data_IF_950325095151
#
_entry.id   IF_950325095151
#
_cell.length_a   1.000
_cell.length_b   1.000
_cell.length_c   1.000
_cell.angle_alpha   90.00
_cell.angle_beta   90.00
_cell.angle_gamma   90.00
#
_symmetry.space_group_name_H-M   'P 1'
#
loop_
_entity.id
_entity.type
_entity.pdbx_description
1 polymer ?
#
# COMPACT_ATOMS: atom_id res chain seq x y z
N UNK A 1 -22.40 -44.16 -6.87
CA UNK A 1 -22.11 -44.23 -5.68
C UNK A 1 -20.99 -45.34 -5.30
N UNK A 2 -20.52 -44.67 -5.06
CA UNK A 2 -18.95 -45.73 -4.22
C UNK A 2 -18.36 -44.58 -3.28
N UNK A 3 -18.35 -45.16 -1.74
CA UNK A 3 -18.73 -44.68 -0.60
C UNK A 3 -16.44 -45.10 -0.09
N UNK A 4 -15.95 -44.20 -0.09
CA UNK A 4 -14.88 -44.39 0.44
C UNK A 4 -14.43 -43.62 1.36
N UNK A 5 -14.55 -43.55 2.85
CA UNK A 5 -14.54 -42.61 4.21
C UNK A 5 -12.91 -43.03 4.29
N UNK A 6 -12.00 -41.78 4.16
CA UNK A 6 -11.14 -41.74 5.27
C UNK A 6 -11.36 -40.62 6.02
N UNK A 7 -11.99 -41.09 7.17
CA UNK A 7 -11.89 -40.29 8.67
C UNK A 7 -10.35 -40.29 9.02
N UNK A 8 -9.76 -38.87 9.51
CA UNK A 8 -8.82 -38.91 10.34
C UNK A 8 -8.21 -39.23 11.32
N UNK A 9 -6.90 -38.43 11.07
CA UNK A 9 -6.09 -38.63 12.43
C UNK A 9 -5.20 -37.75 11.47
N UNK A 10 -4.27 -36.94 12.14
CA UNK A 10 -3.58 -36.50 13.41
C UNK A 10 -3.12 -34.98 12.79
N UNK A 11 -2.71 -34.51 14.23
CA UNK A 11 -3.55 -33.02 14.65
C UNK A 11 -2.76 -31.59 14.69
N UNK A 12 -4.12 -30.97 15.03
CA UNK A 12 -3.44 -29.38 15.29
C UNK A 12 -2.02 -29.44 16.22
N UNK A 13 -0.95 -29.16 15.94
CA UNK A 13 -0.28 -28.69 17.13
C UNK A 13 1.02 -27.31 16.46
N UNK A 14 1.20 -26.85 16.57
CA UNK A 14 2.30 -25.61 16.26
C UNK A 14 2.16 -24.93 14.87
N UNK A 15 1.63 -23.54 14.60
CA UNK A 15 1.64 -22.26 15.48
C UNK A 15 2.95 -22.16 16.38
N UNK A 16 3.80 -22.00 15.38
CA UNK A 16 5.48 -21.24 16.09
C UNK A 16 6.26 -21.12 15.20
N UNK A 17 6.46 -19.62 14.60
CA UNK A 17 7.85 -18.91 14.24
C UNK A 17 8.29 -19.27 13.06
N UNK A 18 7.84 -18.45 11.96
CA UNK A 18 9.63 -18.17 11.19
C UNK A 18 9.23 -16.92 11.00
N UNK A 19 9.45 -15.58 11.84
CA UNK A 19 9.62 -14.48 12.20
C UNK A 19 11.28 -13.95 11.80
N UNK A 20 11.37 -13.89 10.26
CA UNK A 20 12.80 -13.63 10.06
C UNK A 20 13.22 -12.11 10.52
N UNK A 21 13.07 -11.68 11.91
CA UNK A 21 14.02 -10.15 12.25
C UNK A 21 15.03 -10.45 12.68
N UNK A 22 15.74 -9.98 11.19
CA UNK A 22 17.33 -9.94 11.87
C UNK A 22 17.93 -8.72 12.10
N UNK A 23 17.53 -8.54 13.26
CA UNK A 23 18.18 -7.71 14.14
C UNK A 23 19.51 -7.30 14.25
N UNK A 24 20.44 -6.48 13.51
CA UNK A 24 22.01 -6.68 14.10
C UNK A 24 22.12 -5.42 13.90
N UNK A 25 22.56 -4.79 15.25
CA UNK A 25 22.72 -3.22 15.29
C UNK A 25 23.04 -2.41 16.64
N UNK A 26 23.24 -3.67 17.45
CA UNK A 26 23.25 -3.09 19.07
C UNK A 26 24.97 -3.10 19.28
N UNK A 27 25.56 -1.40 19.18
CA UNK A 27 26.75 -1.05 20.09
C UNK A 27 27.40 0.30 19.23
N UNK A 28 26.51 1.36 19.83
CA UNK A 28 27.56 2.26 19.92
C UNK A 28 26.37 3.04 21.03
N UNK A 29 27.66 2.98 22.34
CA UNK A 29 27.17 3.77 23.26
C UNK A 29 28.32 5.18 23.30
N UNK A 30 27.51 6.39 23.72
CA UNK A 30 28.51 7.07 24.11
C UNK A 30 28.05 9.10 23.44
N UNK A 31 26.97 9.31 24.54
CA UNK A 31 26.73 10.70 24.16
C UNK A 31 25.23 10.59 24.63
N UNK A 32 24.69 10.86 26.00
CA UNK A 32 23.24 11.25 26.51
C UNK A 32 22.97 12.94 25.85
N UNK A 33 21.85 13.01 26.31
CA UNK A 33 21.12 13.93 26.19
C UNK A 33 19.50 13.66 25.48
N UNK A 34 18.85 13.42 26.93
CA UNK A 34 17.61 13.32 26.90
C UNK A 34 16.34 14.55 25.69
N UNK A 35 15.64 13.55 25.04
CA UNK A 35 14.36 14.30 25.81
C UNK A 35 13.08 12.97 25.78
N UNK A 36 12.64 12.85 26.69
CA UNK A 36 11.23 11.82 26.76
C UNK A 36 10.25 13.08 26.89
N UNK A 37 9.49 12.84 26.19
CA UNK A 37 8.16 13.88 25.51
C UNK A 37 8.03 14.02 24.36
N UNK A 38 6.33 13.45 23.86
CA UNK A 38 5.76 13.93 24.33
C UNK A 38 4.55 14.39 23.35
N UNK A 39 3.77 13.77 22.28
CA UNK A 39 2.97 14.41 21.17
C UNK A 39 2.75 13.40 20.43
N UNK A 40 1.99 12.53 20.71
CA UNK A 40 0.95 11.51 19.14
C UNK A 40 -0.21 12.74 19.34
N UNK A 41 0.60 13.89 18.23
CA UNK A 41 -0.32 14.67 17.53
C UNK A 41 -0.40 13.53 16.58
N UNK A 42 -2.21 13.85 16.75
CA UNK A 42 -2.40 12.77 15.31
C UNK A 42 -2.33 13.87 14.03
N UNK A 43 -1.11 12.95 13.64
CA UNK A 43 -0.81 13.22 12.58
C UNK A 43 -2.14 13.76 11.42
N UNK A 44 -1.87 14.34 10.41
CA UNK A 44 -2.70 14.76 9.53
C UNK A 44 -2.96 13.25 8.53
N UNK A 45 -3.88 12.88 8.66
CA UNK A 45 -4.11 11.39 7.86
C UNK A 45 -3.46 11.50 6.80
N UNK A 46 -2.71 10.64 6.20
CA UNK A 46 -1.76 10.35 4.90
C UNK A 46 -2.55 10.52 3.80
N UNK A 47 -2.26 11.11 2.31
CA UNK A 47 -3.26 11.73 1.82
C UNK A 47 -2.55 10.63 0.45
N UNK A 48 -3.03 9.38 0.16
CA UNK A 48 -2.59 8.47 -0.99
C UNK A 48 -3.43 8.83 -2.28
N UNK A 49 -2.92 8.42 -3.46
CA UNK A 49 -3.52 8.62 -4.46
C UNK A 49 -3.64 7.49 -5.35
N UNK A 50 -4.82 6.60 -5.61
CA UNK A 50 -4.96 5.49 -7.07
C UNK A 50 -5.05 6.07 -8.26
N UNK A 51 -3.48 6.05 -9.03
CA UNK A 51 -4.04 6.47 -10.77
C UNK A 51 -3.95 4.78 -11.38
N UNK A 52 -5.10 4.97 -12.09
CA UNK A 52 -5.86 3.57 -13.03
C UNK A 52 -5.04 4.37 -14.24
N UNK A 53 -4.91 2.81 -15.44
CA UNK A 53 -4.75 3.28 -16.73
C UNK A 53 -5.43 4.05 -17.68
N UNK A 54 -6.99 3.81 -16.97
CA UNK A 54 -7.89 4.09 -18.05
C UNK A 54 -9.26 4.08 -17.33
N UNK A 55 -10.37 4.54 -17.76
CA UNK A 55 -11.88 4.42 -17.60
C UNK A 55 -12.38 3.10 -17.66
N UNK A 56 -12.29 2.11 -16.84
CA UNK A 56 -12.93 0.51 -16.93
C UNK A 56 -13.81 0.01 -15.77
N UNK A 57 -14.65 -0.81 -15.86
CA UNK A 57 -15.46 -1.32 -14.90
C UNK A 57 -14.46 -2.22 -13.87
N UNK A 58 -13.46 -2.61 -14.33
CA UNK A 58 -12.81 -3.54 -14.30
C UNK A 58 -12.02 -2.65 -12.25
N UNK A 59 -11.90 -1.25 -12.49
CA UNK A 59 -11.16 -0.54 -11.71
C UNK A 59 -12.33 0.08 -10.59
N UNK A 60 -13.57 -0.29 -10.52
CA UNK A 60 -14.67 -0.10 -9.91
C UNK A 60 -14.08 -1.04 -9.02
N UNK A 61 -14.03 -2.33 -8.93
CA UNK A 61 -14.04 -2.87 -7.10
C UNK A 61 -12.75 -2.42 -6.71
N UNK A 62 -11.23 -2.24 -7.83
CA UNK A 62 -10.12 -1.70 -7.53
C UNK A 62 -10.68 -0.51 -6.10
N UNK A 63 -10.88 0.61 -6.91
CA UNK A 63 -11.59 2.01 -6.34
C UNK A 63 -12.46 1.56 -4.70
N UNK A 64 -13.29 0.84 -4.67
CA UNK A 64 -13.98 -0.13 -3.53
C UNK A 64 -12.62 -0.21 -2.82
N UNK A 65 -11.84 -1.60 -2.98
CA UNK A 65 -11.51 -1.86 -1.88
C UNK A 65 -10.39 -1.11 -1.64
N UNK A 66 -10.00 0.20 -2.27
CA UNK A 66 -8.68 1.33 -1.88
C UNK A 66 -9.68 2.31 -1.19
N UNK A 67 -10.60 2.51 -1.27
CA UNK A 67 -11.59 3.08 -0.33
C UNK A 67 -12.20 2.52 0.60
N UNK A 68 -12.18 1.66 0.66
CA UNK A 68 -12.04 0.61 1.94
C UNK A 68 -11.04 0.26 3.01
N UNK A 69 -9.80 0.28 2.12
CA UNK A 69 -8.67 0.49 3.21
C UNK A 69 -8.37 2.15 3.26
N UNK A 70 -8.65 2.93 2.75
CA UNK A 70 -8.52 4.34 3.22
C UNK A 70 -9.22 4.27 4.74
N UNK A 71 -10.67 4.11 5.05
CA UNK A 71 -11.38 3.86 5.84
C UNK A 71 -10.76 3.09 7.20
N UNK A 72 -10.44 1.77 6.75
CA UNK A 72 -9.89 1.18 8.15
C UNK A 72 -8.64 1.51 8.26
N UNK A 73 -7.11 2.28 7.56
CA UNK A 73 -6.00 2.92 7.73
C UNK A 73 -6.17 4.24 8.14
N UNK A 74 -7.49 4.89 8.52
CA UNK A 74 -7.38 6.41 8.89
C UNK A 74 -6.79 7.11 7.60
N UNK A 75 -6.76 7.04 6.15
CA UNK A 75 -5.94 7.50 4.74
C UNK A 75 -6.70 8.05 4.22
N UNK A 76 -6.72 8.86 3.75
CA UNK A 76 -7.31 9.92 2.61
C UNK A 76 -6.71 9.68 1.23
N UNK A 77 -7.51 8.87 0.87
CA UNK A 77 -7.60 7.73 -0.57
C UNK A 77 -7.90 8.64 -1.78
N UNK A 78 -7.77 9.00 -2.79
CA UNK A 78 -8.33 10.00 -3.90
C UNK A 78 -7.83 8.85 -5.02
N UNK A 79 -8.79 8.09 -5.66
CA UNK A 79 -8.65 7.22 -7.11
C UNK A 79 -8.86 8.59 -8.23
N UNK A 80 -7.79 8.05 -9.40
CA UNK A 80 -7.98 9.13 -10.68
C UNK A 80 -8.36 8.08 -11.97
N UNK A 81 -8.84 8.04 -12.82
CA UNK A 81 -8.75 7.60 -13.94
C UNK A 81 -8.71 8.25 -15.53
N UNK A 82 -7.91 8.59 -15.93
CA UNK A 82 -7.40 9.36 -17.10
C UNK A 82 -7.77 8.75 -18.11
N UNK A 83 -8.84 9.50 -18.80
CA UNK A 83 -9.62 8.82 -20.49
C UNK A 83 -8.46 9.20 -21.42
N UNK A 84 -7.81 10.10 -21.67
CA UNK A 84 -7.01 10.62 -22.55
C UNK A 84 -5.66 9.55 -22.71
N UNK A 85 -5.28 8.86 -22.53
CA UNK A 85 -4.08 8.05 -22.40
C UNK A 85 -3.26 8.82 -21.73
N UNK A 86 -1.70 8.05 -21.65
CA UNK A 86 -0.68 8.10 -21.37
C UNK A 86 0.12 10.03 -20.81
N UNK A 87 -0.26 10.82 -21.59
CA UNK A 87 -0.18 12.05 -21.68
C UNK A 87 -1.01 12.65 -20.53
N UNK A 88 -2.51 12.18 -20.45
CA UNK A 88 -2.75 13.24 -19.45
C UNK A 88 -2.50 12.12 -17.79
N UNK A 89 -2.33 10.75 -17.92
CA UNK A 89 -1.89 10.35 -16.75
C UNK A 89 -0.67 11.16 -16.30
N UNK A 90 0.22 11.55 -17.15
CA UNK A 90 1.26 12.60 -16.71
C UNK A 90 1.21 13.59 -15.90
N UNK A 91 -0.04 13.84 -16.14
CA UNK A 91 -0.53 15.66 -16.41
C UNK A 91 -1.24 15.14 -14.94
N UNK A 92 -1.79 14.46 -14.51
CA UNK A 92 -2.16 13.98 -13.17
C UNK A 92 -1.51 13.80 -12.12
N UNK A 93 -0.49 13.17 -12.17
CA UNK A 93 0.57 13.22 -11.51
C UNK A 93 1.90 13.82 -10.89
N UNK A 94 1.86 14.63 -11.96
CA UNK A 94 2.73 15.98 -11.98
C UNK A 94 1.69 16.99 -11.18
N UNK A 95 0.18 17.18 -11.22
CA UNK A 95 -0.37 17.48 -10.22
C UNK A 95 0.21 16.93 -8.70
N UNK A 96 -0.56 15.96 -8.91
CA UNK A 96 -0.54 15.06 -7.26
C UNK A 96 0.84 15.55 -7.02
N UNK A 97 2.08 15.42 -7.58
CA UNK A 97 4.03 15.54 -6.68
C UNK A 97 3.86 17.22 -6.23
N UNK A 98 2.85 17.81 -7.45
CA UNK A 98 2.78 19.46 -6.86
C UNK A 98 1.80 19.45 -5.32
N UNK A 99 0.81 18.61 -5.76
CA UNK A 99 0.10 19.23 -4.47
C UNK A 99 0.41 18.78 -2.54
N UNK A 100 1.71 17.76 -3.21
CA UNK A 100 2.61 17.60 -1.61
C UNK A 100 1.48 16.15 -1.47
N UNK A 101 1.12 15.06 -2.21
CA UNK A 101 0.64 14.08 -1.77
C UNK A 101 1.70 13.28 -1.17
N UNK A 102 1.64 12.15 -0.33
CA UNK A 102 2.33 11.33 0.48
C UNK A 102 2.79 10.12 -0.50
N UNK A 103 1.55 9.99 -1.03
CA UNK A 103 2.28 8.56 -1.67
C UNK A 103 1.01 8.15 -2.78
N UNK A 104 1.50 7.15 -4.04
CA UNK A 104 0.89 7.44 -5.37
C UNK A 104 1.28 5.91 -5.49
N UNK A 105 -0.01 5.12 -6.20
CA UNK A 105 0.08 4.02 -6.28
C UNK A 105 -0.45 4.34 -7.63
N UNK A 106 0.33 3.62 -8.94
CA UNK A 106 -0.28 3.72 -10.43
C UNK A 106 0.31 2.80 -11.03
N UNK A 107 -0.98 2.38 -12.21
CA UNK A 107 -1.13 1.74 -13.41
C UNK A 107 -0.27 1.83 -14.54
N UNK A 108 0.70 2.51 -14.98
CA UNK A 108 1.36 2.50 -16.41
C UNK A 108 0.15 2.65 -17.29
N UNK A 109 0.27 3.28 -17.60
CA UNK A 109 -0.65 3.09 -19.63
C UNK A 109 0.55 2.47 -20.70
N UNK A 110 1.47 3.64 -20.47
CA UNK A 110 2.76 3.47 -21.28
C UNK A 110 4.06 2.70 -20.52
N UNK A 111 3.55 1.14 -20.54
CA UNK A 111 4.78 0.46 -19.64
C UNK A 111 5.92 0.14 -20.56
N UNK A 112 5.96 0.26 -21.99
CA UNK A 112 7.79 0.51 -22.63
C UNK A 112 8.16 1.44 -22.29
N UNK A 113 8.13 2.96 -21.72
CA UNK A 113 8.48 3.63 -21.92
C UNK A 113 8.96 3.95 -20.33
N UNK A 114 9.02 2.91 -19.70
CA UNK A 114 9.11 2.98 -17.92
C UNK A 114 10.70 1.78 -17.50
N UNK A 115 11.35 1.56 -18.71
CA UNK A 115 12.44 0.56 -18.20
C UNK A 115 13.80 1.27 -18.81
N UNK A 116 13.88 2.62 -19.20
CA UNK A 116 15.07 3.33 -19.55
C UNK A 116 14.98 4.91 -18.44
N UNK A 117 15.99 4.84 -17.84
CA UNK A 117 16.27 6.13 -17.67
C UNK A 117 17.96 6.94 -18.35
#
# INVERSE_FOLDING_TARGET
MKKTTWKTALPILARRVLTLFVAAGLASCGGGGGDAGGGSEKGAKPRLAYVTNGVDPFWNIAESGAKKAGADLDVDVTVLMPAGGAVEQKNMLEDLVTRGIDGIAVSPIDAANQIDL
#
